data_IF_713820196831
#
_entry.id   IF_713820196831
#
_cell.length_a   1.000
_cell.length_b   1.000
_cell.length_c   1.000
_cell.angle_alpha   90.00
_cell.angle_beta   90.00
_cell.angle_gamma   90.00
#
_symmetry.space_group_name_H-M   'P 1'
#
loop_
_entity.id
_entity.type
_entity.pdbx_description
1 polymer ?
#
# COMPACT_ATOMS: atom_id res chain seq x y z
N UNK A 1 31.20 9.10 9.22
CA UNK A 1 29.90 8.79 8.81
C UNK A 1 30.04 9.62 7.42
N UNK A 2 30.16 8.97 6.54
CA UNK A 2 30.46 9.23 5.11
C UNK A 2 29.51 9.20 4.24
N UNK A 3 28.88 10.54 4.18
CA UNK A 3 27.42 10.74 3.12
C UNK A 3 28.15 10.21 1.54
N UNK A 4 27.30 9.40 1.29
CA UNK A 4 27.04 9.14 -0.49
C UNK A 4 26.96 10.49 -1.08
N UNK A 5 27.83 11.11 -1.92
CA UNK A 5 27.86 12.33 -2.97
C UNK A 5 26.70 11.65 -3.90
N UNK A 6 26.11 12.89 -3.36
CA UNK A 6 24.24 12.99 -4.19
C UNK A 6 24.47 14.00 -5.95
N UNK A 7 26.02 13.71 -5.91
CA UNK A 7 26.03 14.64 -7.14
C UNK A 7 25.93 14.08 -8.92
N UNK A 8 25.07 13.70 -8.96
CA UNK A 8 24.39 13.70 -10.80
C UNK A 8 23.20 13.47 -10.56
N UNK A 9 22.25 14.20 -11.47
CA UNK A 9 21.14 13.99 -11.51
C UNK A 9 20.52 12.92 -12.24
N UNK A 10 21.52 12.35 -12.99
CA UNK A 10 21.34 10.95 -13.67
C UNK A 10 21.54 10.24 -12.37
N UNK A 11 21.72 9.69 -11.83
CA UNK A 11 21.72 9.12 -10.51
C UNK A 11 20.80 8.70 -9.84
N UNK A 12 19.67 9.79 -9.79
CA UNK A 12 18.74 10.06 -9.22
C UNK A 12 17.45 9.60 -9.64
N UNK A 13 17.39 9.42 -11.38
CA UNK A 13 16.87 8.86 -12.51
C UNK A 13 17.14 7.70 -12.15
N UNK A 14 18.14 6.97 -12.01
CA UNK A 14 18.63 5.66 -12.22
C UNK A 14 18.11 5.13 -10.92
N UNK A 15 18.34 5.75 -9.67
CA UNK A 15 17.48 5.13 -8.63
C UNK A 15 16.44 4.94 -8.58
N UNK A 16 15.07 5.81 -9.66
CA UNK A 16 13.87 5.77 -9.62
C UNK A 16 13.75 4.31 -11.08
N UNK A 17 13.90 3.85 -11.84
CA UNK A 17 14.24 3.16 -12.46
C UNK A 17 14.46 2.03 -12.00
N UNK A 18 15.47 1.95 -11.06
CA UNK A 18 15.49 0.66 -10.57
C UNK A 18 14.69 0.14 -9.76
N UNK A 19 14.00 1.16 -8.88
CA UNK A 19 12.68 1.12 -7.98
C UNK A 19 11.11 0.94 -9.12
N UNK A 20 11.24 1.15 -10.12
CA UNK A 20 10.40 0.57 -11.11
C UNK A 20 10.54 -0.53 -11.69
N UNK A 21 11.87 -0.92 -11.93
CA UNK A 21 11.85 -2.50 -12.51
C UNK A 21 11.64 -3.45 -11.61
N UNK A 22 12.02 -3.06 -10.44
CA UNK A 22 11.94 -3.84 -9.23
C UNK A 22 10.42 -3.95 -8.79
N UNK A 23 9.75 -3.44 -8.98
CA UNK A 23 8.33 -3.25 -8.61
C UNK A 23 7.52 -3.86 -10.24
N UNK A 24 8.15 -4.10 -10.98
CA UNK A 24 7.21 -4.13 -12.31
C UNK A 24 6.48 -4.39 -12.99
N UNK A 25 6.88 -1.91 -12.66
CA UNK A 25 6.06 -1.06 -13.04
C UNK A 25 6.32 -0.82 -14.33
N UNK A 26 7.28 -1.42 -15.25
CA UNK A 26 7.67 -1.42 -16.41
C UNK A 26 7.10 -1.82 -17.54
N UNK A 27 6.76 -1.29 -18.74
CA UNK A 27 6.45 -1.91 -19.60
C UNK A 27 7.59 -3.48 -20.14
N UNK A 28 6.95 -4.30 -20.52
CA UNK A 28 8.10 -5.33 -20.61
C UNK A 28 9.68 -5.45 -21.94
N UNK A 29 9.12 -4.22 -22.69
CA UNK A 29 9.98 -3.54 -23.93
C UNK A 29 11.21 -2.47 -22.91
N UNK A 30 10.74 -1.80 -21.93
CA UNK A 30 11.48 -1.10 -21.12
C UNK A 30 12.09 -2.64 -20.27
N UNK A 31 11.82 -3.00 -19.62
CA UNK A 31 12.25 -4.34 -18.65
C UNK A 31 13.61 -5.24 -19.44
N UNK A 32 13.46 -5.07 -20.89
CA UNK A 32 14.04 -6.13 -21.43
C UNK A 32 15.30 -5.39 -22.06
N UNK A 33 15.38 -3.86 -22.20
CA UNK A 33 16.41 -2.64 -22.28
C UNK A 33 17.38 -2.93 -21.14
N UNK A 34 16.44 -2.87 -19.94
CA UNK A 34 16.90 -2.63 -18.52
C UNK A 34 17.71 -4.03 -18.26
N UNK A 35 17.28 -4.95 -18.21
CA UNK A 35 17.59 -6.17 -18.56
C UNK A 35 18.92 -6.23 -18.84
N UNK A 36 19.61 -6.07 -20.51
CA UNK A 36 20.48 -5.89 -20.90
C UNK A 36 21.56 -5.00 -20.09
N UNK A 37 21.27 -3.91 -19.92
CA UNK A 37 21.86 -2.14 -18.64
C UNK A 37 22.70 -3.17 -18.13
N UNK A 38 21.75 -3.91 -17.18
CA UNK A 38 22.03 -4.81 -15.80
C UNK A 38 23.23 -5.16 -16.10
N UNK A 39 23.61 -5.98 -17.09
CA UNK A 39 24.41 -6.47 -17.35
C UNK A 39 26.02 -6.19 -17.70
N UNK A 40 25.94 -4.79 -18.19
CA UNK A 40 26.73 -4.10 -18.43
C UNK A 40 27.35 -2.98 -17.43
N UNK A 41 26.00 -2.46 -16.65
CA UNK A 41 26.08 -1.56 -15.63
C UNK A 41 26.17 -2.13 -14.54
N UNK A 42 27.43 -2.49 -13.68
CA UNK A 42 27.55 -2.84 -12.23
C UNK A 42 27.33 -1.95 -11.07
N UNK A 43 26.84 -0.35 -11.44
CA UNK A 43 26.37 0.29 -10.64
C UNK A 43 25.11 -0.03 -9.91
N UNK A 44 23.93 0.23 -11.38
CA UNK A 44 22.68 0.35 -12.12
C UNK A 44 22.01 -1.35 -11.51
N UNK A 45 23.23 -2.43 -11.76
CA UNK A 45 23.05 -3.89 -11.10
C UNK A 45 22.75 -3.54 -9.33
N UNK A 46 24.24 -3.08 -8.61
CA UNK A 46 24.21 -2.83 -7.25
C UNK A 46 22.62 -2.64 -7.11
N UNK A 47 22.45 -1.34 -6.92
CA UNK A 47 21.05 -0.22 -6.72
C UNK A 47 19.84 -1.14 -7.09
N UNK A 48 19.30 -2.37 -8.14
CA UNK A 48 18.58 -3.17 -8.18
C UNK A 48 18.39 -4.27 -7.16
N UNK A 49 19.62 -4.54 -7.12
CA UNK A 49 19.81 -5.33 -5.73
C UNK A 49 19.68 -4.97 -4.12
N UNK A 50 19.96 -3.49 -4.36
CA UNK A 50 19.73 -3.03 -2.83
C UNK A 50 17.86 -3.00 -2.76
N UNK A 51 17.35 -2.34 -3.55
CA UNK A 51 15.84 -2.46 -3.54
C UNK A 51 14.83 -3.55 -3.52
N UNK A 52 15.72 -4.60 -4.15
CA UNK A 52 15.05 -6.20 -4.16
C UNK A 52 15.10 -6.74 -2.61
N UNK A 53 16.66 -6.22 -1.87
CA UNK A 53 16.71 -6.72 -0.51
C UNK A 53 15.94 -5.78 0.32
N UNK A 54 15.99 -4.47 0.11
CA UNK A 54 14.85 -3.59 0.84
C UNK A 54 13.58 -4.29 1.14
N UNK A 55 12.90 -4.50 -0.23
CA UNK A 55 11.67 -5.17 -0.57
C UNK A 55 11.16 -6.41 0.38
N UNK A 56 12.22 -7.42 0.38
CA UNK A 56 12.26 -8.73 0.85
C UNK A 56 12.30 -8.06 2.30
N UNK A 57 13.19 -7.53 2.86
CA UNK A 57 13.21 -6.89 4.28
C UNK A 57 11.94 -6.61 5.12
N UNK A 58 11.29 -5.46 4.09
CA UNK A 58 10.14 -4.63 4.82
C UNK A 58 8.73 -5.86 3.98
N UNK A 59 8.64 -6.56 3.75
CA UNK A 59 8.01 -8.54 3.46
C UNK A 59 7.73 -8.83 4.66
N UNK A 60 9.46 -9.37 4.94
CA UNK A 60 9.54 -10.20 6.39
C UNK A 60 9.07 -9.25 7.23
N UNK A 61 9.43 -8.14 7.66
CA UNK A 61 9.21 -7.28 8.58
C UNK A 61 7.37 -6.95 8.64
N UNK A 62 6.37 -7.10 8.01
CA UNK A 62 5.27 -6.70 8.10
C UNK A 62 4.96 -8.24 8.15
N UNK A 63 5.47 -9.38 7.71
CA UNK A 63 4.32 -10.80 8.37
C UNK A 63 4.98 -11.04 9.34
N UNK A 64 6.50 -10.39 9.78
CA UNK A 64 6.49 -10.59 11.95
C UNK A 64 5.54 -9.95 12.42
N UNK A 65 5.36 -8.15 11.99
CA UNK A 65 4.42 -7.57 12.61
C UNK A 65 2.61 -7.97 12.41
N UNK A 66 2.18 -8.79 11.47
CA UNK A 66 1.33 -9.08 11.42
C UNK A 66 0.55 -10.40 12.51
N UNK A 67 2.16 -11.44 11.94
CA UNK A 67 1.86 -12.38 13.48
C UNK A 67 2.22 -11.83 14.64
N UNK A 68 2.58 -11.15 14.87
CA UNK A 68 2.67 -10.99 16.39
C UNK A 68 1.43 -10.17 16.54
N UNK A 69 0.59 -9.27 15.79
CA UNK A 69 -0.94 -8.73 15.89
C UNK A 69 -1.83 -9.89 16.03
N UNK A 70 -1.55 -11.04 15.53
CA UNK A 70 -2.40 -12.50 15.17
C UNK A 70 -2.25 -12.79 16.52
N UNK A 71 -1.19 -12.86 17.05
CA UNK A 71 -0.60 -13.96 18.48
C UNK A 71 -1.31 -13.14 19.68
N UNK A 72 -0.98 -11.68 19.52
CA UNK A 72 -1.61 -10.99 20.04
C UNK A 72 -3.33 -10.75 20.60
N UNK A 73 -4.07 -10.87 19.35
CA UNK A 73 -5.56 -11.16 19.25
C UNK A 73 -6.08 -12.74 19.76
N UNK A 74 -5.06 -13.43 19.57
CA UNK A 74 -5.50 -14.82 20.05
C UNK A 74 -5.34 -15.25 21.42
N UNK A 75 -4.24 -14.45 22.06
CA UNK A 75 -4.17 -14.45 23.58
C UNK A 75 -4.88 -13.74 23.96
N UNK A 76 -5.40 -12.84 23.74
CA UNK A 76 -6.73 -12.25 24.16
C UNK A 76 -7.93 -13.15 24.16
N UNK A 77 -8.30 -13.87 23.14
CA UNK A 77 -9.28 -14.71 22.70
C UNK A 77 -8.67 -15.80 23.23
N UNK A 78 -7.93 -16.65 23.82
CA UNK A 78 -7.68 -17.69 24.92
C UNK A 78 -7.36 -17.19 26.59
N UNK A 79 -7.63 -15.84 26.46
CA UNK A 79 -7.82 -15.66 27.96
C UNK A 79 -9.63 -15.42 28.15
N UNK A 80 -10.56 -15.08 26.78
CA UNK A 80 -11.27 -14.84 27.08
C UNK A 80 -12.76 -15.98 27.24
N UNK A 81 -12.33 -16.96 27.46
CA UNK A 81 -13.68 -17.56 27.47
C UNK A 81 -13.45 -19.01 28.85
N UNK A 82 -14.20 -18.63 29.51
CA UNK A 82 -15.82 -17.85 29.25
C UNK A 82 -15.94 -16.89 30.65
N UNK A 83 -16.60 -15.87 30.16
CA UNK A 83 -17.29 -14.93 30.77
C UNK A 83 -18.70 -14.40 30.14
N UNK A 84 -19.45 -14.71 30.33
CA UNK A 84 -20.59 -14.35 28.93
C UNK A 84 -21.20 -12.74 29.87
N UNK A 85 -21.11 -12.10 28.41
CA UNK A 85 -22.28 -10.74 28.54
C UNK A 85 -22.00 -9.24 29.02
N UNK A 86 -20.67 -9.25 28.51
CA UNK A 86 -20.53 -7.57 29.14
C UNK A 86 -19.93 -6.40 27.88
N UNK A 87 -19.31 -6.90 27.59
CA UNK A 87 -18.18 -6.39 26.31
C UNK A 87 -18.92 -6.00 24.96
N UNK A 88 -20.38 -5.52 24.96
CA UNK A 88 -20.97 -4.45 23.99
C UNK A 88 -20.77 -3.32 23.94
N UNK A 89 -20.04 -2.69 24.63
CA UNK A 89 -19.95 -1.07 24.80
C UNK A 89 -19.53 -0.47 23.87
N UNK A 90 -18.20 -0.72 23.75
CA UNK A 90 -17.39 0.41 23.13
C UNK A 90 -17.32 0.10 21.67
N UNK A 91 -17.12 -1.24 20.72
CA UNK A 91 -17.10 -1.42 19.40
C UNK A 91 -18.31 -1.45 19.03
N UNK A 92 -19.96 -1.55 19.57
CA UNK A 92 -20.87 -1.65 18.92
C UNK A 92 -21.46 -0.43 18.08
N UNK A 93 -20.73 1.00 18.34
CA UNK A 93 -20.60 2.49 18.07
C UNK A 93 -20.13 2.48 16.49
N UNK A 94 -19.02 1.92 16.53
CA UNK A 94 -18.30 2.08 14.93
C UNK A 94 -18.74 0.61 14.73
N UNK A 95 -19.49 -0.35 14.83
CA UNK A 95 -19.93 -1.25 14.10
C UNK A 95 -20.91 -0.61 13.04
N UNK A 96 -21.67 0.01 13.38
CA UNK A 96 -22.67 0.38 12.75
C UNK A 96 -21.82 1.50 11.54
N UNK A 97 -21.09 1.79 11.62
CA UNK A 97 -20.50 2.74 10.98
C UNK A 97 -19.67 2.20 9.68
N UNK A 98 -19.09 0.41 10.38
CA UNK A 98 -18.25 0.02 9.41
C UNK A 98 -19.19 -0.70 8.61
N UNK A 99 -19.96 -1.10 9.22
CA UNK A 99 -21.30 -1.95 8.51
C UNK A 99 -22.07 -0.90 6.97
N UNK A 100 -22.53 0.20 7.27
CA UNK A 100 -22.40 1.38 5.99
C UNK A 100 -21.31 1.53 5.39
N UNK A 101 -19.84 1.64 5.48
CA UNK A 101 -18.98 1.58 4.89
C UNK A 101 -18.32 0.60 3.91
N UNK A 102 -19.13 -1.09 4.21
CA UNK A 102 -18.95 -1.65 3.69
C UNK A 102 -19.62 -2.05 2.72
N UNK A 103 -21.24 -1.50 2.95
CA UNK A 103 -21.87 -1.17 1.97
C UNK A 103 -22.07 -0.89 0.72
N UNK A 104 -21.63 -1.82 -0.70
CA UNK A 104 -21.70 -1.33 -2.09
C UNK A 104 -22.94 -0.26 -2.39
N UNK A 105 -24.18 -0.53 -2.29
CA UNK A 105 -25.47 0.50 -2.00
C UNK A 105 -25.32 2.07 -1.61
N UNK A 106 -24.65 1.81 -0.75
CA UNK A 106 -24.01 3.24 -0.10
C UNK A 106 -23.49 4.12 -0.89
N UNK A 107 -22.36 3.36 -1.25
CA UNK A 107 -21.55 4.25 -2.13
C UNK A 107 -21.69 4.48 -3.27
N UNK A 108 -22.73 3.52 -4.26
CA UNK A 108 -23.66 3.80 -5.43
C UNK A 108 -24.65 5.22 -5.24
N UNK A 109 -25.48 5.12 -4.47
CA UNK A 109 -26.15 6.10 -4.14
C UNK A 109 -26.01 7.51 -3.71
N UNK A 110 -24.25 7.45 -2.93
CA UNK A 110 -23.89 8.60 -2.79
C UNK A 110 -23.07 9.14 -4.43
N UNK A 111 -22.53 7.81 -5.16
CA UNK A 111 -22.34 8.62 -6.37
C UNK A 111 -23.63 9.34 -7.45
N UNK A 112 -24.51 8.54 -7.38
CA UNK A 112 -25.49 8.97 -8.02
C UNK A 112 -26.15 9.98 -7.47
N UNK A 113 -26.08 10.47 -6.27
CA UNK A 113 -26.62 11.83 -5.72
C UNK A 113 -25.48 12.93 -5.72
N UNK A 114 -24.41 12.46 -6.38
CA UNK A 114 -23.28 13.55 -6.18
C UNK A 114 -23.11 13.60 -7.78
N UNK A 115 -23.25 13.00 -8.66
CA UNK A 115 -23.62 13.11 -10.23
C UNK A 115 -25.51 13.83 -10.56
N UNK A 116 -26.01 13.72 -9.85
CA UNK A 116 -27.69 14.58 -10.57
C UNK A 116 -27.09 16.12 -9.42
N UNK A 117 -26.52 15.73 -8.15
CA UNK A 117 -26.03 17.63 -7.98
C UNK A 117 -24.70 17.97 -8.83
N UNK A 118 -24.09 17.50 -9.95
CA UNK A 118 -23.07 17.90 -10.38
C UNK A 118 -24.04 18.56 -11.82
N UNK A 119 -25.19 17.38 -12.11
CA UNK A 119 -25.63 18.09 -13.19
C UNK A 119 -26.55 19.29 -13.00
N UNK A 120 -27.08 19.00 -11.66
CA UNK A 120 -28.02 20.51 -11.14
C UNK A 120 -27.08 21.33 -11.08
N UNK A 121 -25.95 21.61 -10.77
CA UNK A 121 -25.11 22.92 -11.05
C UNK A 121 -24.37 23.03 -12.05
N UNK A 122 -24.80 22.19 -13.35
CA UNK A 122 -24.45 22.71 -14.71
C UNK A 122 -25.49 22.67 -15.55
N UNK A 123 -26.85 22.80 -14.47
CA UNK A 123 -27.92 23.39 -15.74
C UNK A 123 -28.49 24.74 -14.51
N UNK A 124 -27.12 25.50 -13.85
CA UNK A 124 -28.04 26.54 -13.51
C UNK A 124 -28.37 27.65 -14.66
N UNK A 125 -30.16 27.64 -14.78
CA UNK A 125 -30.57 28.65 -15.27
C UNK A 125 -29.89 29.78 -16.20
N UNK A 126 -29.71 30.24 -17.44
CA UNK A 126 -29.76 31.00 -18.13
C UNK A 126 -31.27 32.18 -18.41
#
# INVERSE_FOLDING_TARGET
MTLPDREKPSGLRDEVLAGEYVLGALTDDARASLARRIKTDRQFAAMVRRWKNGLAENDRQERRAFSSYLRDASMDHALRRPHDKLHRSIYGRFSIISALWNSARFWRLTTLAAMLWALVLLFPVA
#
